data_IF_003778736751
#
_entry.id   IF_003778736751
#
_cell.length_a   1.000
_cell.length_b   1.000
_cell.length_c   1.000
_cell.angle_alpha   90.00
_cell.angle_beta   90.00
_cell.angle_gamma   90.00
#
_symmetry.space_group_name_H-M   'P 1'
#
loop_
_entity.id
_entity.type
_entity.pdbx_description
1 polymer ?
#
# COMPACT_ATOMS: atom_id res chain seq x y z
N UNK A 1 -21.80 28.54 1.65
CA UNK A 1 -20.62 27.80 0.71
C UNK A 1 -19.98 27.20 1.85
N UNK A 2 -20.31 25.56 1.64
CA UNK A 2 -19.45 24.68 2.06
C UNK A 2 -17.71 24.73 1.71
N UNK A 3 -17.02 24.98 2.16
CA UNK A 3 -15.63 25.18 1.84
C UNK A 3 -15.35 23.64 1.13
N UNK A 4 -15.04 23.97 -0.33
CA UNK A 4 -14.51 22.36 -1.26
C UNK A 4 -13.55 22.07 -0.45
N UNK A 5 -12.70 22.15 0.55
CA UNK A 5 -11.86 22.04 1.15
C UNK A 5 -12.03 20.90 2.11
N UNK A 6 -13.36 21.34 3.20
CA UNK A 6 -13.83 20.73 3.92
C UNK A 6 -14.27 19.17 3.41
N UNK A 7 -15.01 19.76 2.40
CA UNK A 7 -15.78 18.20 1.51
C UNK A 7 -14.88 17.25 1.14
N UNK A 8 -13.54 17.35 0.52
CA UNK A 8 -12.66 16.81 0.13
C UNK A 8 -11.78 15.86 1.14
N UNK A 9 -11.47 16.88 2.48
CA UNK A 9 -10.98 16.05 3.39
C UNK A 9 -11.91 15.24 4.60
N UNK A 10 -13.16 15.33 4.58
CA UNK A 10 -14.20 14.44 5.14
C UNK A 10 -14.14 13.38 3.86
N UNK A 11 -14.03 13.54 2.81
CA UNK A 11 -13.98 12.18 1.47
C UNK A 11 -13.24 11.28 2.06
N UNK A 12 -11.66 11.69 1.75
CA UNK A 12 -10.25 11.39 2.31
C UNK A 12 -10.32 10.42 4.11
N UNK A 13 -10.81 11.30 4.42
CA UNK A 13 -11.15 10.54 6.10
C UNK A 13 -12.33 9.51 5.56
N UNK A 14 -13.23 9.74 5.24
CA UNK A 14 -14.25 8.27 4.70
C UNK A 14 -13.54 7.35 3.85
N UNK A 15 -12.26 7.56 2.93
CA UNK A 15 -11.87 7.06 2.40
C UNK A 15 -10.65 5.89 3.33
N UNK A 16 -10.32 6.07 4.26
CA UNK A 16 -9.17 5.50 5.31
C UNK A 16 -10.13 5.07 6.54
N UNK A 17 -11.03 5.61 6.27
CA UNK A 17 -11.86 4.51 7.79
C UNK A 17 -12.89 3.43 6.93
N UNK A 18 -12.79 3.52 6.23
CA UNK A 18 -13.03 2.16 5.25
C UNK A 18 -12.10 1.04 4.64
N UNK A 19 -10.33 1.65 5.40
CA UNK A 19 -9.38 0.22 5.13
C UNK A 19 -9.48 -0.20 6.47
N UNK A 20 -8.92 -2.00 6.22
CA UNK A 20 -8.87 -2.55 6.91
C UNK A 20 -7.74 -1.99 8.11
N UNK A 21 -7.79 -2.59 9.69
CA UNK A 21 -7.68 -2.06 11.04
C UNK A 21 -5.88 -2.12 10.45
N UNK A 22 -5.46 -2.95 9.59
CA UNK A 22 -3.97 -3.13 9.28
C UNK A 22 -3.96 -2.57 8.00
N UNK A 23 -2.97 -1.92 7.45
CA UNK A 23 -2.72 -1.27 5.90
C UNK A 23 -1.72 -0.77 5.60
N UNK A 24 -1.53 -0.92 4.15
CA UNK A 24 0.02 -0.78 3.86
C UNK A 24 0.09 -0.37 2.50
N UNK A 25 1.24 0.13 1.78
CA UNK A 25 1.46 0.27 0.32
C UNK A 25 3.09 -0.40 0.30
N UNK A 26 3.29 -0.72 -1.43
CA UNK A 26 4.54 -1.03 -1.77
C UNK A 26 5.14 -0.19 -1.94
N UNK A 27 6.72 0.27 -2.02
CA UNK A 27 7.83 1.03 -2.06
C UNK A 27 9.13 0.62 -2.56
N UNK A 28 8.75 0.60 -4.09
CA UNK A 28 8.23 0.75 -5.33
C UNK A 28 6.62 -0.03 -5.37
N UNK A 29 6.11 0.13 -6.22
CA UNK A 29 5.37 -0.89 -6.33
C UNK A 29 5.50 -1.33 -7.80
N UNK A 30 6.45 -1.02 -8.41
CA UNK A 30 7.23 -1.86 -9.72
C UNK A 30 8.31 -1.93 -9.70
N UNK A 31 8.72 -3.26 -9.86
CA UNK A 31 9.69 -4.02 -9.26
C UNK A 31 10.45 -4.69 -11.00
N UNK A 32 11.69 -5.14 -10.75
CA UNK A 32 12.21 -6.21 -11.54
C UNK A 32 12.22 -7.61 -10.61
N UNK A 33 12.13 -8.99 -10.92
CA UNK A 33 12.47 -10.09 -10.46
C UNK A 33 13.58 -9.87 -9.47
N UNK A 34 14.24 -10.20 -8.55
CA UNK A 34 15.45 -10.02 -7.47
C UNK A 34 15.65 -8.80 -6.62
N UNK A 35 14.86 -7.83 -7.01
CA UNK A 35 14.87 -6.71 -6.09
C UNK A 35 13.95 -6.79 -4.99
N UNK A 36 14.75 -5.92 -4.15
CA UNK A 36 13.87 -5.95 -2.64
C UNK A 36 12.60 -5.26 -2.91
N UNK A 37 11.67 -5.52 -2.40
CA UNK A 37 10.38 -5.40 -2.25
C UNK A 37 9.83 -4.49 -0.85
N UNK A 38 10.01 -3.22 -0.81
CA UNK A 38 9.60 -2.95 1.01
C UNK A 38 8.00 -2.39 0.73
N UNK A 39 7.29 -3.03 2.26
CA UNK A 39 6.03 -2.92 2.06
C UNK A 39 5.88 -1.90 3.56
N UNK A 40 5.07 -1.06 3.50
CA UNK A 40 5.10 0.19 4.54
C UNK A 40 3.55 -0.31 5.12
N UNK A 41 3.42 -0.51 6.33
CA UNK A 41 2.76 -0.87 6.96
C UNK A 41 2.38 -0.61 8.13
N UNK A 42 1.16 -0.53 8.56
CA UNK A 42 0.53 0.76 9.87
C UNK A 42 -0.76 0.14 10.50
N UNK A 43 -1.17 0.16 11.42
CA UNK A 43 -2.56 -0.05 12.14
C UNK A 43 -3.14 1.99 12.12
N UNK A 44 -4.77 1.38 11.34
CA UNK A 44 -5.51 2.56 11.43
C UNK A 44 -5.79 2.55 13.07
N UNK A 45 -5.53 4.27 13.73
CA UNK A 45 -6.29 4.38 14.79
C UNK A 45 -7.52 4.41 15.43
N UNK A 46 -8.00 3.24 15.98
CA UNK A 46 -9.40 3.05 16.85
C UNK A 46 -9.38 4.11 17.97
N UNK A 47 -10.89 4.62 18.12
CA UNK A 47 -11.19 5.20 19.34
C UNK A 47 -11.20 4.77 20.58
N UNK A 48 -10.68 3.48 20.68
CA UNK A 48 -10.40 2.58 22.12
C UNK A 48 -8.72 2.18 22.00
N UNK A 49 -8.76 2.61 23.11
CA UNK A 49 -7.69 2.25 23.82
C UNK A 49 -6.99 0.95 24.51
N UNK A 50 -6.60 0.49 22.50
CA UNK A 50 -5.89 -1.44 23.07
C UNK A 50 -4.67 -0.54 22.65
N UNK A 51 -3.76 -1.98 22.57
CA UNK A 51 -2.15 -1.53 22.69
C UNK A 51 -1.16 -0.70 21.35
N UNK A 52 -0.51 0.12 21.13
CA UNK A 52 -0.37 1.24 20.75
C UNK A 52 0.43 0.49 19.55
N UNK A 53 1.18 -1.12 19.57
CA UNK A 53 2.27 -1.37 18.67
C UNK A 53 2.14 -3.05 18.71
N UNK A 54 1.89 -3.76 17.50
CA UNK A 54 1.63 -5.34 17.01
C UNK A 54 3.03 -5.51 16.43
N UNK A 55 3.40 -6.89 16.34
CA UNK A 55 3.99 -7.38 15.30
C UNK A 55 3.38 -7.72 14.33
N UNK A 56 4.49 -8.27 13.14
CA UNK A 56 4.07 -8.84 12.08
C UNK A 56 4.41 -10.62 12.23
N UNK A 57 2.85 -10.87 12.16
CA UNK A 57 3.36 -12.81 12.90
C UNK A 57 3.08 -13.67 10.70
N UNK A 58 2.69 -12.91 9.84
CA UNK A 58 3.02 -13.86 8.75
C UNK A 58 3.14 -13.22 7.18
N UNK A 59 3.30 -12.98 6.58
CA UNK A 59 3.28 -11.98 5.05
C UNK A 59 3.07 -13.58 3.94
N UNK A 60 2.15 -13.07 3.45
CA UNK A 60 1.92 -14.32 1.99
C UNK A 60 1.52 -13.21 0.53
N UNK A 61 2.55 -14.23 -0.21
CA UNK A 61 2.36 -12.88 -1.52
C UNK A 61 1.57 -14.59 -2.48
N UNK A 62 0.58 -13.22 -2.59
CA UNK A 62 -0.61 -14.22 -3.36
C UNK A 62 -0.71 -13.81 -4.84
N UNK A 63 -0.16 -14.62 -6.09
CA UNK A 63 -0.60 -13.99 -7.69
C UNK A 63 -1.91 -13.80 -7.57
N UNK A 64 -2.11 -12.29 -7.87
CA UNK A 64 -3.61 -11.37 -8.28
C UNK A 64 -4.47 -11.73 -8.73
N UNK A 65 -4.32 -12.52 -9.77
CA UNK A 65 -5.40 -13.16 -10.96
C UNK A 65 -5.68 -14.45 -10.52
N UNK A 66 -4.58 -15.32 -10.25
CA UNK A 66 -5.32 -16.40 -9.78
C UNK A 66 -5.29 -16.53 -8.07
N UNK A 67 -5.46 -15.66 -7.44
CA UNK A 67 -5.53 -15.68 -5.85
C UNK A 67 -4.45 -16.54 -5.24
N UNK A 68 -3.38 -18.05 -5.90
CA UNK A 68 -2.43 -18.56 -5.31
C UNK A 68 -1.57 -18.03 -4.66
N UNK A 69 -1.37 -18.69 -2.87
CA UNK A 69 0.04 -18.05 -2.74
C UNK A 69 1.04 -18.84 -3.23
N UNK A 70 2.21 -17.90 -3.37
CA UNK A 70 2.66 -18.60 -4.16
C UNK A 70 4.58 -17.94 -3.13
N UNK A 71 4.04 -17.77 -2.72
CA UNK A 71 5.44 -17.79 -0.79
C UNK A 71 4.63 -17.09 0.35
N UNK A 72 4.83 -17.61 1.68
CA UNK A 72 4.88 -17.46 2.70
C UNK A 72 6.44 -17.20 3.41
N UNK A 73 6.00 -15.71 4.19
CA UNK A 73 6.99 -16.05 5.37
C UNK A 73 6.60 -15.50 6.42
N UNK A 74 7.33 -16.13 7.71
CA UNK A 74 7.59 -14.91 8.73
C UNK A 74 8.34 -14.10 8.92
N UNK A 75 8.74 -12.60 8.85
CA UNK A 75 9.70 -11.58 9.39
C UNK A 75 10.67 -12.61 9.91
N UNK A 76 12.32 -12.17 9.65
CA UNK A 76 12.76 -12.50 10.57
C UNK A 76 13.47 -11.81 12.21
N UNK A 77 13.16 -10.81 12.37
CA UNK A 77 12.97 -9.75 13.61
C UNK A 77 11.76 -9.11 13.27
N UNK A 78 11.22 -9.59 14.17
CA UNK A 78 9.50 -8.94 14.56
C UNK A 78 9.62 -7.62 14.48
N UNK A 79 8.76 -7.58 13.24
CA UNK A 79 8.40 -5.89 12.63
C UNK A 79 7.67 -5.30 13.56
N UNK A 80 7.65 -3.97 14.23
CA UNK A 80 6.72 -3.51 15.10
C UNK A 80 5.91 -2.50 14.26
N UNK A 81 4.50 -3.09 13.91
CA UNK A 81 3.53 -1.92 13.62
C UNK A 81 2.66 -1.46 14.41
N UNK A 82 2.71 0.56 14.36
CA UNK A 82 2.26 1.27 14.66
C UNK A 82 0.82 1.76 14.73
N UNK A 83 0.18 2.74 15.94
CA UNK A 83 -0.99 3.12 15.21
C UNK A 83 -0.47 4.36 14.42
N UNK A 84 -0.52 4.62 13.21
CA UNK A 84 -0.72 5.95 12.41
C UNK A 84 -1.54 6.26 11.08
N UNK A 85 -1.92 7.45 11.29
CA UNK A 85 -2.96 8.11 9.97
C UNK A 85 -1.54 8.33 9.22
N UNK A 86 -2.68 9.17 7.99
CA UNK A 86 -1.20 9.29 6.98
C UNK A 86 -0.44 11.18 7.22
N UNK A 87 0.57 11.22 7.30
CA UNK A 87 1.35 12.35 7.21
C UNK A 87 1.07 13.52 6.69
N UNK A 88 1.56 13.58 5.74
CA UNK A 88 1.26 14.78 4.40
C UNK A 88 -0.06 13.74 3.20
N UNK A 89 -0.99 14.85 2.88
CA UNK A 89 -2.09 14.65 1.84
C UNK A 89 -1.58 15.21 1.01
N UNK A 90 -0.07 15.47 0.49
CA UNK A 90 0.34 16.79 -1.03
C UNK A 90 1.36 16.09 -1.28
N UNK A 91 2.45 15.85 -0.29
CA UNK A 91 4.26 15.24 -0.64
C UNK A 91 4.16 13.83 -0.07
N UNK A 92 4.24 14.00 1.24
CA UNK A 92 4.82 12.42 1.96
C UNK A 92 3.81 11.41 2.04
N UNK A 93 2.56 11.81 1.51
CA UNK A 93 1.70 10.73 1.43
C UNK A 93 1.46 10.48 3.10
N UNK A 94 1.41 8.66 3.24
CA UNK A 94 1.06 8.04 4.41
C UNK A 94 2.49 7.79 5.46
N UNK A 95 3.71 7.58 4.08
CA UNK A 95 4.80 7.72 4.78
C UNK A 95 5.03 7.08 6.13
N UNK A 96 4.48 5.86 6.34
CA UNK A 96 4.63 4.82 7.89
C UNK A 96 5.96 4.57 7.48
N UNK A 97 6.15 4.11 9.86
CA UNK A 97 7.53 3.91 10.09
C UNK A 97 7.75 2.66 9.83
N UNK A 98 6.65 1.39 10.08
CA UNK A 98 6.83 -0.07 9.80
C UNK A 98 7.39 -0.45 8.33
N UNK A 99 8.38 -1.15 8.33
CA UNK A 99 8.72 -1.13 7.19
C UNK A 99 9.11 -2.55 6.76
N UNK A 100 8.80 -3.72 5.93
CA UNK A 100 9.03 -4.81 5.57
C UNK A 100 9.68 -4.96 4.86
N UNK A 101 10.89 -5.48 4.27
CA UNK A 101 11.49 -6.20 3.30
C UNK A 101 11.38 -7.58 2.76
N UNK A 102 11.07 -7.47 1.50
CA UNK A 102 10.66 -9.07 1.19
C UNK A 102 11.67 -9.02 -0.31
N UNK A 103 12.14 -10.28 -0.61
CA UNK A 103 12.92 -10.47 -1.36
C UNK A 103 11.71 -11.34 -2.31
N UNK A 104 12.42 -10.92 -4.06
CA UNK A 104 11.33 -10.91 -5.14
C UNK A 104 11.89 -12.47 -6.28
N UNK A 105 13.55 -12.26 -5.64
CA UNK A 105 14.39 -13.31 -7.20
C UNK A 105 13.78 -14.74 -7.25
N UNK A 106 12.86 -15.31 -6.49
CA UNK A 106 11.68 -16.55 -6.96
C UNK A 106 10.87 -16.48 -7.49
N UNK A 107 10.20 -14.68 -7.48
CA UNK A 107 8.59 -14.50 -8.21
C UNK A 107 9.02 -14.28 -9.51
N UNK A 108 8.14 -14.73 -11.14
CA UNK A 108 8.26 -14.76 -12.05
C UNK A 108 8.16 -13.13 -12.32
N UNK A 109 8.03 -12.31 -13.74
CA UNK A 109 7.26 -11.15 -14.03
C UNK A 109 5.71 -11.26 -13.70
N UNK A 110 4.50 -10.36 -12.87
CA UNK A 110 3.25 -10.34 -12.67
C UNK A 110 3.21 -9.37 -11.80
N UNK A 111 2.11 -9.59 -11.80
CA UNK A 111 0.89 -8.95 -10.47
C UNK A 111 0.63 -9.71 -9.60
N UNK A 112 1.02 -9.14 -8.06
CA UNK A 112 0.93 -10.04 -6.56
C UNK A 112 0.59 -9.25 -6.06
N UNK A 113 -0.16 -9.48 -5.11
CA UNK A 113 -0.62 -8.50 -3.72
C UNK A 113 -0.18 -9.18 -2.52
N UNK A 114 0.04 -8.85 -1.60
CA UNK A 114 0.92 -9.03 -0.25
C UNK A 114 -0.07 -8.87 0.69
N UNK A 115 -0.09 -9.79 1.78
CA UNK A 115 -1.15 -10.10 2.80
C UNK A 115 -0.16 -9.66 3.81
N UNK A 116 -0.56 -9.39 4.94
CA UNK A 116 0.32 -9.14 5.96
C UNK A 116 -0.75 -9.32 7.41
N UNK A 117 -0.11 -10.53 8.07
CA UNK A 117 -1.13 -10.58 9.51
C UNK A 117 -0.60 -10.26 10.54
N UNK A 118 -0.89 -9.48 11.72
CA UNK A 118 -0.29 -8.74 12.86
C UNK A 118 -0.49 -10.10 13.67
N UNK A 119 -0.13 -10.00 15.18
CA UNK A 119 -0.03 -10.63 16.09
C UNK A 119 -1.63 -11.42 16.63
N UNK A 120 -2.17 -10.34 16.44
CA UNK A 120 -3.39 -10.32 17.23
C UNK A 120 -4.88 -10.48 16.11
N UNK A 121 -4.16 -11.21 14.72
CA UNK A 121 -4.91 -11.82 13.93
C UNK A 121 -5.47 -10.88 12.66
N UNK A 122 -5.03 -9.85 13.05
CA UNK A 122 -5.78 -9.14 11.69
C UNK A 122 -5.04 -9.06 10.65
N UNK A 123 -5.81 -8.87 9.58
CA UNK A 123 -5.40 -9.19 8.04
C UNK A 123 -5.26 -7.35 7.34
N UNK A 124 -4.14 -7.05 6.92
CA UNK A 124 -4.35 -6.18 5.97
C UNK A 124 -5.33 -6.04 4.89
N UNK A 125 -5.74 -4.61 3.97
CA UNK A 125 -5.96 -5.09 2.62
C UNK A 125 -4.75 -5.61 2.19
N UNK A 126 -5.40 -5.80 0.79
CA UNK A 126 -4.24 -6.57 -0.26
C UNK A 126 -3.01 -5.31 -0.74
N UNK A 127 -2.02 -5.64 -0.66
CA UNK A 127 -1.29 -4.57 -0.82
C UNK A 127 -0.53 -4.72 -2.44
N UNK A 128 -0.92 -4.17 -3.50
CA UNK A 128 -0.63 -4.67 -4.36
C UNK A 128 1.02 -4.41 -4.93
N UNK A 129 1.63 -5.19 -5.59
CA UNK A 129 2.88 -4.69 -6.52
C UNK A 129 2.91 -5.49 -7.88
N UNK A 130 4.06 -5.35 -8.57
CA UNK A 130 4.21 -5.80 -10.15
C UNK A 130 5.48 -5.74 -9.99
N UNK A 131 5.89 -7.87 -10.36
CA UNK A 131 7.25 -7.42 -11.61
C UNK A 131 7.36 -7.49 -12.94
N UNK A 132 7.85 -6.23 -13.28
CA UNK A 132 8.06 -6.56 -14.31
C UNK A 132 8.83 -7.31 -15.33
N UNK A 133 9.28 -7.65 -16.31
CA UNK A 133 9.83 -8.54 -17.03
C UNK A 133 11.40 -7.65 -17.42
N UNK A 134 12.53 -8.38 -17.46
CA UNK A 134 13.97 -7.41 -17.47
C UNK A 134 14.33 -7.43 -18.81
N UNK A 135 13.30 -8.05 -19.87
CA UNK A 135 13.89 -8.03 -21.28
C UNK A 135 12.02 -8.32 -22.13
N UNK A 136 11.79 -7.34 -23.23
CA UNK A 136 10.49 -7.78 -23.93
C UNK A 136 10.85 -8.89 -24.64
N UNK A 137 12.03 -9.03 -25.37
CA UNK A 137 12.36 -10.00 -26.41
C UNK A 137 11.64 -11.40 -25.88
N UNK A 138 10.70 -12.07 -27.09
CA UNK A 138 10.01 -13.15 -27.16
C UNK A 138 8.81 -13.05 -26.39
N UNK A 139 8.23 -11.83 -26.04
CA UNK A 139 7.06 -11.75 -25.47
C UNK A 139 5.81 -10.94 -26.22
N UNK A 140 5.07 -11.98 -26.72
CA UNK A 140 3.47 -11.61 -27.60
C UNK A 140 2.86 -10.68 -27.09
N UNK A 141 2.93 -10.66 -25.88
CA UNK A 141 1.65 -9.68 -25.56
C UNK A 141 2.87 -8.48 -24.30
N UNK A 142 2.43 -7.36 -24.23
CA UNK A 142 3.10 -6.20 -23.18
C UNK A 142 1.59 -6.24 -22.82
N UNK A 143 1.46 -6.14 -21.31
CA UNK A 143 0.67 -5.32 -20.46
C UNK A 143 1.09 -4.42 -19.76
N UNK A 144 0.90 -3.02 -20.09
CA UNK A 144 1.19 -1.18 -19.50
C UNK A 144 -0.16 -1.39 -18.18
N UNK A 145 0.44 -1.36 -17.10
CA UNK A 145 -0.67 -1.11 -15.22
C UNK A 145 -0.07 0.11 -15.28
N UNK A 146 -2.28 0.95 -15.44
CA UNK A 146 -1.54 2.33 -15.39
C UNK A 146 -1.89 2.88 -14.03
N UNK A 147 -0.45 2.42 -13.12
CA UNK A 147 -0.48 2.60 -11.95
C UNK A 147 -0.46 3.92 -11.69
N UNK A 148 -0.14 5.12 -12.10
CA UNK A 148 -0.66 6.89 -11.58
C UNK A 148 -1.89 6.99 -12.00
N UNK A 149 -2.76 6.41 -13.09
CA UNK A 149 -4.23 6.52 -12.97
C UNK A 149 -4.94 6.19 -11.24
N UNK A 150 -4.32 4.95 -11.12
CA UNK A 150 -4.67 4.42 -10.05
C UNK A 150 -4.21 5.57 -8.65
N UNK A 151 -3.36 5.70 -8.66
CA UNK A 151 -3.04 7.09 -7.65
C UNK A 151 -3.87 7.96 -7.87
N UNK A 152 -3.77 8.04 -9.35
CA UNK A 152 -4.89 9.87 -9.51
C UNK A 152 -6.19 10.09 -8.40
N UNK A 153 -6.64 8.92 -9.24
CA UNK A 153 -8.35 8.64 -7.84
C UNK A 153 -8.24 7.78 -6.32
N UNK A 154 -6.72 8.03 -6.29
CA UNK A 154 -6.39 7.15 -4.75
C UNK A 154 -7.06 8.56 -3.54
N UNK A 155 -7.98 8.00 -2.80
CA UNK A 155 -8.55 8.90 -2.00
C UNK A 155 -7.83 8.60 -0.51
N UNK A 156 -7.59 7.37 -0.28
CA UNK A 156 -6.67 6.72 0.79
C UNK A 156 -5.63 7.50 0.61
N UNK A 157 -5.36 8.14 2.22
CA UNK A 157 -3.92 9.16 2.38
C UNK A 157 -3.76 10.64 2.05
N UNK A 158 -5.04 10.50 1.53
CA UNK A 158 -5.26 12.46 0.94
C UNK A 158 -6.14 12.68 0.06
N UNK A 159 -5.70 13.26 -0.31
CA UNK A 159 -7.02 14.17 -1.95
C UNK A 159 -6.49 13.42 -3.22
N UNK A 160 -7.32 13.02 -3.63
CA UNK A 160 -7.12 12.40 -5.32
C UNK A 160 -6.99 13.74 -5.89
N UNK A 161 -6.09 13.55 -7.07
CA UNK A 161 -5.76 14.66 -8.01
C UNK A 161 -6.77 14.84 -8.78
N UNK A 162 -8.27 14.51 -8.54
CA UNK A 162 -9.50 15.17 -8.70
C UNK A 162 -10.31 15.98 -7.39
N UNK A 163 -9.32 16.19 -6.49
CA UNK A 163 -9.97 16.97 -5.28
C UNK A 163 -10.00 18.46 -5.78
N UNK A 164 -10.60 19.30 -5.19
CA UNK A 164 -10.86 20.71 -5.88
C UNK A 164 -10.20 21.22 -5.38
N UNK A 165 -9.76 21.07 -3.91
CA UNK A 165 -8.93 21.40 -2.78
C UNK A 165 -7.32 21.02 -2.94
N UNK A 166 -6.53 20.78 -3.89
CA UNK A 166 -5.02 20.15 -3.95
C UNK A 166 -4.84 21.78 -4.71
N UNK A 167 -5.16 22.83 -4.27
CA UNK A 167 -4.30 23.89 -4.93
C UNK A 167 -3.82 24.16 -6.17
N UNK A 168 -3.03 24.85 -6.75
CA UNK A 168 -2.44 25.00 -8.45
C UNK A 168 -1.09 24.15 -8.40
N UNK A 169 -0.89 23.16 -7.69
CA UNK A 169 0.28 22.10 -7.70
C UNK A 169 -0.61 20.96 -7.39
N UNK A 170 -1.48 20.28 -8.46
CA UNK A 170 -2.33 18.86 -8.06
C UNK A 170 -1.26 17.87 -7.73
N UNK A 171 -0.53 17.95 -6.89
CA UNK A 171 0.62 16.73 -6.77
C UNK A 171 -0.39 15.65 -5.88
N UNK A 172 0.35 13.91 -5.98
CA UNK A 172 -0.59 13.27 -5.72
C UNK A 172 0.57 12.29 -4.88
N UNK A 173 0.66 11.81 -4.24
CA UNK A 173 1.83 10.76 -3.30
C UNK A 173 1.63 9.55 -3.67
N UNK A 174 2.49 8.57 -4.26
CA UNK A 174 2.35 6.96 -4.21
C UNK A 174 2.89 6.62 -2.77
N UNK A 175 3.26 7.11 -1.94
CA UNK A 175 3.28 6.56 -0.54
C UNK A 175 2.07 6.06 -0.04
N UNK A 176 0.92 5.55 -0.57
CA UNK A 176 -0.39 5.36 0.48
C UNK A 176 -0.96 4.32 -0.02
N UNK A 177 -2.15 3.69 1.02
CA UNK A 177 -1.89 2.46 0.93
C UNK A 177 -3.76 2.43 -0.12
#
# INVERSE_FOLDING_TARGET
>A
MIDAEDDDRADAKAAFDRLSALNGYAEPFSLFPGETLRIKIARKPRSLLIPRTVTVKSIAIRDAVSGAILHTQVPPTPAQVHLESPQDYRGKGANYRCEIMLETAELPPGLYECVVRDSTGAVSQDIYFNLKPRTVEGLDILCVLPSFTWHAYCRVGGGSFYSASLGPLRTVSLRRP
#
